data_IF_168329017750
#
_entry.id   IF_168329017750
#
_cell.length_a   1.000
_cell.length_b   1.000
_cell.length_c   1.000
_cell.angle_alpha   90.00
_cell.angle_beta   90.00
_cell.angle_gamma   90.00
#
_symmetry.space_group_name_H-M   'P 1'
#
loop_
_entity.id
_entity.type
_entity.pdbx_description
1 polymer ?
#
# COMPACT_ATOMS: atom_id res chain seq x y z
N UNK A 1 19.49 -9.16 -8.47
CA UNK A 1 18.11 -8.62 -7.91
C UNK A 1 17.94 -7.09 -8.98
N UNK A 2 16.94 -6.91 -9.26
CA UNK A 2 16.22 -5.93 -9.95
C UNK A 2 15.22 -5.80 -8.62
N UNK A 3 15.04 -4.19 -8.45
CA UNK A 3 13.89 -3.33 -8.36
C UNK A 3 13.05 -2.42 -9.14
N UNK A 4 11.66 -3.03 -8.99
CA UNK A 4 10.74 -2.40 -9.41
C UNK A 4 10.03 -1.09 -10.56
N UNK A 5 11.09 -0.95 -11.37
CA UNK A 5 10.43 -0.47 -12.31
C UNK A 5 10.36 -0.46 -13.63
N UNK A 6 8.95 0.02 -14.61
CA UNK A 6 8.52 -0.96 -15.84
C UNK A 6 9.61 -0.90 -16.85
N UNK A 7 10.89 -1.95 -16.65
CA UNK A 7 12.06 -2.10 -16.97
C UNK A 7 11.48 -2.17 -19.10
N UNK A 8 12.24 -1.29 -19.83
CA UNK A 8 11.87 -1.32 -21.31
C UNK A 8 12.31 -2.33 -21.88
N UNK A 9 11.30 -2.81 -22.41
CA UNK A 9 11.39 -4.22 -23.24
C UNK A 9 13.01 -4.78 -23.39
N UNK A 10 13.73 -3.59 -24.22
CA UNK A 10 14.97 -3.97 -24.48
C UNK A 10 16.08 -4.34 -23.42
N UNK A 11 15.62 -3.93 -22.20
CA UNK A 11 16.91 -4.19 -21.19
C UNK A 11 16.37 -5.74 -20.82
N UNK A 12 15.27 -5.93 -20.69
CA UNK A 12 14.38 -7.44 -20.78
C UNK A 12 15.37 -8.30 -21.11
N UNK A 13 15.27 -8.30 -22.60
CA UNK A 13 15.79 -8.99 -23.68
C UNK A 13 17.32 -9.16 -23.86
N UNK A 14 17.53 -8.39 -23.13
CA UNK A 14 19.05 -7.98 -23.36
C UNK A 14 19.77 -9.09 -22.01
N UNK A 15 18.93 -9.19 -20.40
CA UNK A 15 18.78 -9.64 -19.51
C UNK A 15 18.47 -10.99 -19.95
N UNK A 16 18.09 -11.74 -20.58
CA UNK A 16 17.58 -12.74 -20.77
C UNK A 16 18.69 -13.32 -21.82
N UNK A 17 19.01 -12.68 -22.96
CA UNK A 17 20.10 -13.26 -23.36
C UNK A 17 21.61 -13.41 -22.88
N UNK A 18 21.67 -13.14 -21.81
CA UNK A 18 22.71 -12.99 -21.05
C UNK A 18 22.59 -14.85 -19.57
N UNK A 19 21.65 -15.38 -20.29
CA UNK A 19 20.98 -16.34 -19.48
C UNK A 19 21.43 -16.30 -17.94
N UNK A 20 21.09 -15.59 -17.14
CA UNK A 20 22.21 -15.39 -15.96
C UNK A 20 20.47 -15.52 -14.73
N UNK A 21 20.62 -16.30 -13.71
CA UNK A 21 19.13 -16.06 -12.88
C UNK A 21 19.40 -14.82 -12.41
N UNK A 22 17.69 -14.54 -12.19
CA UNK A 22 17.17 -12.86 -12.17
C UNK A 22 16.00 -13.76 -11.05
N UNK A 23 16.27 -12.92 -9.64
CA UNK A 23 14.87 -12.47 -9.05
C UNK A 23 14.62 -10.55 -9.04
N UNK A 24 13.45 -10.61 -9.42
CA UNK A 24 12.74 -9.46 -9.27
C UNK A 24 11.60 -9.25 -7.80
N UNK A 25 12.46 -7.80 -7.46
CA UNK A 25 11.48 -7.41 -6.16
C UNK A 25 10.30 -6.65 -6.41
N UNK A 26 8.93 -7.08 -5.62
CA UNK A 26 7.85 -6.29 -5.76
C UNK A 26 7.60 -5.55 -7.32
N UNK A 27 7.46 -6.80 -8.34
CA UNK A 27 6.97 -6.36 -9.75
C UNK A 27 6.37 -7.79 -10.42
N UNK A 28 4.83 -7.55 -10.83
CA UNK A 28 4.50 -8.30 -11.64
C UNK A 28 4.64 -8.14 -13.22
N UNK A 29 5.89 -8.29 -13.36
CA UNK A 29 6.38 -8.70 -14.85
C UNK A 29 6.49 -10.40 -14.74
N UNK A 30 5.58 -10.80 -15.66
CA UNK A 30 5.85 -12.15 -16.27
C UNK A 30 6.92 -12.07 -16.92
N UNK A 31 8.09 -13.34 -16.58
CA UNK A 31 9.18 -13.75 -17.03
C UNK A 31 9.37 -15.21 -16.51
N UNK A 32 9.78 -15.82 -17.86
CA UNK A 32 9.63 -17.20 -17.60
C UNK A 32 10.71 -17.96 -17.17
N UNK A 33 11.95 -16.95 -16.26
CA UNK A 33 13.25 -17.08 -16.29
C UNK A 33 13.61 -16.37 -15.15
N UNK A 34 12.47 -15.75 -14.57
CA UNK A 34 12.85 -14.68 -13.54
C UNK A 34 11.90 -15.46 -11.87
N UNK A 35 12.63 -15.62 -11.19
CA UNK A 35 11.87 -15.38 -9.70
C UNK A 35 11.33 -14.43 -9.08
N UNK A 36 10.24 -14.69 -8.40
CA UNK A 36 10.05 -13.12 -8.33
C UNK A 36 9.29 -12.93 -6.43
N UNK A 37 10.19 -12.28 -5.73
CA UNK A 37 9.45 -11.81 -4.36
C UNK A 37 9.21 -10.76 -4.02
N UNK A 38 7.95 -10.54 -3.16
CA UNK A 38 6.75 -9.01 -2.78
C UNK A 38 6.51 -9.65 -1.48
N UNK A 39 5.95 -8.40 -2.08
CA UNK A 39 4.83 -8.48 -0.28
C UNK A 39 3.33 -8.53 -1.11
N UNK A 40 2.55 -8.84 -0.53
CA UNK A 40 1.05 -9.10 -1.14
C UNK A 40 0.38 -7.62 -0.68
N UNK A 41 0.69 -6.78 -1.48
CA UNK A 41 0.35 -5.73 -1.57
C UNK A 41 -1.55 -5.52 -1.72
N UNK A 42 -2.16 -5.83 -2.16
CA UNK A 42 -3.59 -6.13 -2.29
C UNK A 42 -4.53 -6.64 -0.69
N UNK A 43 -3.58 -7.72 -0.50
CA UNK A 43 -3.98 -7.84 0.82
C UNK A 43 -3.75 -7.25 2.02
N UNK A 44 -2.36 -6.55 1.98
CA UNK A 44 -2.38 -5.03 2.98
C UNK A 44 -3.13 -4.08 2.79
N UNK A 45 -3.66 -3.52 1.68
CA UNK A 45 -4.68 -2.65 1.71
C UNK A 45 -5.84 -3.33 2.36
N UNK A 46 -6.15 -4.31 1.60
CA UNK A 46 -7.23 -5.58 2.05
C UNK A 46 -7.62 -5.25 3.94
N UNK A 47 -6.94 -5.31 4.08
CA UNK A 47 -6.39 -5.81 6.15
C UNK A 47 -6.63 -4.28 6.46
N UNK A 48 -5.95 -3.03 5.65
CA UNK A 48 -6.10 -2.00 6.65
C UNK A 48 -7.87 -1.44 6.64
N UNK A 49 -8.46 -1.31 4.52
CA UNK A 49 -10.09 -1.14 4.73
C UNK A 49 -10.47 -2.13 5.89
N UNK A 50 -10.28 -2.91 5.97
CA UNK A 50 -10.72 -4.15 7.04
C UNK A 50 -10.68 -3.52 8.87
N UNK A 51 -9.90 -3.28 9.30
CA UNK A 51 -9.03 -2.69 10.18
C UNK A 51 -10.01 -1.31 10.49
N UNK A 52 -9.84 -0.18 9.89
CA UNK A 52 -10.83 1.03 9.64
C UNK A 52 -12.11 0.50 9.76
N UNK A 53 -13.08 0.03 9.00
CA UNK A 53 -14.35 -0.83 9.35
C UNK A 53 -14.14 -0.94 10.64
N UNK A 54 -13.68 -1.99 11.11
CA UNK A 54 -13.53 -2.20 12.71
C UNK A 54 -13.62 -1.60 13.62
N UNK A 55 -12.98 -0.27 13.16
CA UNK A 55 -12.92 0.50 14.03
C UNK A 55 -14.81 2.09 13.86
N UNK A 56 -15.51 1.70 13.13
CA UNK A 56 -16.19 2.33 13.01
C UNK A 56 -16.69 3.42 11.81
N UNK A 57 -15.45 3.69 11.27
CA UNK A 57 -15.09 4.04 10.17
C UNK A 57 -15.94 3.07 8.72
N UNK A 58 -17.20 4.18 8.25
CA UNK A 58 -18.38 3.86 6.82
C UNK A 58 -17.74 4.24 5.96
N UNK A 59 -17.41 5.56 6.00
CA UNK A 59 -16.67 6.67 4.47
C UNK A 59 -15.23 6.87 4.45
N UNK A 60 -14.31 6.13 3.99
CA UNK A 60 -13.08 5.73 3.60
C UNK A 60 -13.04 6.31 2.06
N UNK A 61 -11.86 7.43 2.24
CA UNK A 61 -11.78 7.82 0.90
C UNK A 61 -10.02 7.24 0.53
N UNK A 62 -9.88 7.16 -0.70
CA UNK A 62 -8.37 6.85 -1.14
C UNK A 62 -7.18 7.90 -1.29
N UNK A 63 -5.90 8.54 -1.09
CA UNK A 63 -5.03 9.00 -1.77
C UNK A 63 -4.08 8.09 -2.52
N UNK A 64 -3.93 7.83 -3.77
CA UNK A 64 -2.99 7.21 -4.54
C UNK A 64 -1.92 7.90 -4.98
N UNK A 65 -1.03 6.95 -5.71
CA UNK A 65 -0.06 7.83 -6.10
C UNK A 65 -0.49 7.75 -8.07
N UNK A 66 0.41 8.08 -8.78
CA UNK A 66 0.29 7.92 -10.32
C UNK A 66 -0.37 7.22 -10.69
N UNK A 67 -1.64 7.23 -11.23
CA UNK A 67 -3.16 6.85 -11.64
C UNK A 67 -2.78 5.37 -12.59
N UNK A 68 -1.04 5.55 -13.33
CA UNK A 68 -0.84 4.45 -14.46
C UNK A 68 0.27 3.69 -13.94
N UNK A 69 0.36 3.93 -12.56
CA UNK A 69 1.43 3.15 -11.32
C UNK A 69 0.50 2.23 -11.15
N UNK A 70 1.56 0.58 -11.74
CA UNK A 70 1.17 -0.49 -11.42
C UNK A 70 0.34 -0.66 -10.25
N UNK A 71 1.63 -0.18 -8.43
CA UNK A 71 1.41 -0.25 -7.46
C UNK A 71 0.14 0.48 -7.38
N UNK A 72 -0.51 1.66 -7.80
CA UNK A 72 -1.50 2.37 -7.51
C UNK A 72 -2.60 1.55 -8.23
N UNK A 73 -2.57 1.31 -9.36
CA UNK A 73 -3.66 0.37 -9.70
C UNK A 73 -4.10 -0.73 -8.61
N UNK A 74 -3.28 -1.76 -8.54
CA UNK A 74 -3.28 -2.91 -7.31
C UNK A 74 -3.83 -2.30 -6.36
N UNK A 75 -3.28 -1.13 -5.52
CA UNK A 75 -3.63 -1.12 -4.05
C UNK A 75 -5.11 -0.57 -4.20
N UNK A 76 -5.84 0.58 -5.32
CA UNK A 76 -6.87 0.93 -5.41
C UNK A 76 -7.56 0.06 -5.58
N UNK A 77 -7.67 -1.16 -6.43
CA UNK A 77 -8.49 -2.12 -6.31
C UNK A 77 -8.85 -2.83 -5.39
N UNK A 78 -7.75 -3.06 -4.42
CA UNK A 78 -8.06 -3.79 -3.77
C UNK A 78 -8.95 -3.27 -2.71
N UNK A 79 -8.31 -1.70 -2.52
CA UNK A 79 -9.66 -1.18 -1.79
C UNK A 79 -10.52 -0.77 -2.24
N UNK A 80 -11.23 -1.36 -3.33
CA UNK A 80 -12.66 -0.92 -3.96
C UNK A 80 -13.31 -2.08 -3.76
N UNK A 81 -12.27 -3.29 -4.13
CA UNK A 81 -13.03 -4.73 -3.92
C UNK A 81 -13.17 -4.72 -2.02
N UNK A 82 -12.34 -4.30 -0.97
CA UNK A 82 -12.85 -4.20 0.20
C UNK A 82 -13.89 -3.61 0.69
N UNK A 83 -13.92 -2.46 -0.11
CA UNK A 83 -15.26 -1.72 0.17
C UNK A 83 -16.24 -2.66 -0.20
N UNK A 84 -16.58 -3.31 -1.07
CA UNK A 84 -17.60 -4.23 -1.83
C UNK A 84 -18.04 -5.25 -0.79
N UNK A 85 -16.81 -6.07 -0.36
CA UNK A 85 -16.92 -6.91 0.38
C UNK A 85 -17.39 -7.18 1.95
N UNK A 86 -17.24 -5.11 2.58
CA UNK A 86 -17.55 -4.69 3.59
C UNK A 86 -19.00 -4.20 3.44
N UNK A 87 -19.95 -4.51 1.71
CA UNK A 87 -20.93 -3.50 2.07
C UNK A 87 -20.63 -1.86 2.01
N UNK A 88 -20.12 -1.16 1.85
CA UNK A 88 -19.85 -0.38 2.15
C UNK A 88 -19.84 0.78 0.86
N UNK A 89 -20.19 2.02 0.54
CA UNK A 89 -20.14 2.62 -0.95
C UNK A 89 -18.97 3.19 -0.58
N UNK A 90 -18.54 3.38 -2.35
CA UNK A 90 -17.18 3.51 -2.70
C UNK A 90 -17.79 5.24 -3.41
N UNK A 91 -16.90 6.53 -2.57
CA UNK A 91 -17.60 7.74 -2.80
C UNK A 91 -16.36 8.09 -4.27
N UNK A 92 -16.22 7.85 -5.13
CA UNK A 92 -15.21 8.27 -6.74
C UNK A 92 -15.01 9.89 -5.84
N UNK A 93 -15.49 10.78 -5.21
CA UNK A 93 -14.97 11.96 -5.24
C UNK A 93 -14.23 12.06 -4.11
N UNK A 94 -13.60 10.59 -3.11
CA UNK A 94 -13.25 10.51 -2.25
C UNK A 94 -12.25 10.22 -2.85
N UNK A 95 -11.88 9.62 -4.28
CA UNK A 95 -10.73 9.22 -5.06
C UNK A 95 -9.74 9.79 -5.46
N UNK A 96 -8.59 10.12 -5.10
CA UNK A 96 -7.65 10.85 -6.01
C UNK A 96 -5.82 10.56 -6.21
N UNK A 97 -5.84 10.52 -7.53
CA UNK A 97 -4.51 10.40 -7.56
C UNK A 97 -3.37 11.52 -7.86
N UNK A 98 -2.13 10.75 -8.07
CA UNK A 98 -0.77 12.16 -8.45
C UNK A 98 0.31 11.69 -7.76
N UNK A 99 1.72 12.47 -7.56
CA UNK A 99 2.49 11.98 -7.33
C UNK A 99 2.64 11.19 -6.21
N UNK A 100 3.98 10.27 -6.06
CA UNK A 100 4.23 9.58 -5.05
C UNK A 100 4.67 10.85 -3.87
N UNK A 101 5.11 11.73 -4.18
CA UNK A 101 5.83 12.80 -3.41
C UNK A 101 5.02 13.44 -2.38
N UNK A 102 4.97 14.24 -1.75
CA UNK A 102 4.59 15.03 -0.85
C UNK A 102 3.70 16.55 -1.74
N UNK A 103 4.49 17.08 -3.20
CA UNK A 103 3.98 17.92 -3.87
C UNK A 103 2.73 17.82 -4.13
N UNK A 104 2.10 18.58 -3.98
CA UNK A 104 0.36 18.75 -4.34
C UNK A 104 -0.48 17.95 -3.49
N UNK A 105 0.24 17.08 -2.44
CA UNK A 105 -0.90 16.47 -1.60
C UNK A 105 -1.93 17.21 -1.23
N UNK A 106 -2.01 18.59 -0.93
CA UNK A 106 -2.65 19.89 -0.44
C UNK A 106 -4.80 19.60 -1.40
N UNK A 107 -4.37 19.83 -3.14
CA UNK A 107 -4.87 19.83 -3.79
C UNK A 107 -5.48 18.63 -3.99
N UNK A 108 -5.09 17.46 -3.21
CA UNK A 108 -6.15 15.79 -3.47
C UNK A 108 -6.08 15.57 -2.57
N UNK A 109 -6.43 15.75 -1.08
CA UNK A 109 -6.42 15.59 0.60
C UNK A 109 -7.65 16.56 0.78
N UNK A 110 -7.58 17.83 0.73
CA UNK A 110 -8.40 18.85 0.85
C UNK A 110 -9.94 18.61 0.81
N UNK A 111 -10.13 18.05 -0.90
CA UNK A 111 -11.15 17.76 -1.93
C UNK A 111 -12.26 16.13 -1.39
N UNK A 112 -10.60 15.36 -0.60
CA UNK A 112 -11.38 14.16 -0.09
C UNK A 112 -11.98 14.70 1.16
N UNK A 113 -11.01 15.38 2.23
CA UNK A 113 -11.69 15.21 3.65
C UNK A 113 -13.51 16.35 3.47
N UNK A 114 -13.19 17.01 2.06
CA UNK A 114 -14.54 17.65 1.92
C UNK A 114 -15.81 16.58 1.79
N UNK A 115 -15.69 15.43 1.56
CA UNK A 115 -16.61 14.82 0.89
C UNK A 115 -17.21 14.19 2.32
N UNK A 116 -16.90 14.51 3.17
CA UNK A 116 -17.02 14.05 5.03
C UNK A 116 -16.38 12.51 4.72
N UNK A 117 -15.41 12.52 4.34
CA UNK A 117 -15.16 10.74 5.15
C UNK A 117 -14.47 10.98 6.42
N UNK A 118 -14.61 9.92 6.95
CA UNK A 118 -14.19 9.65 7.97
C UNK A 118 -12.63 9.07 8.32
N UNK A 119 -11.87 8.72 7.44
CA UNK A 119 -11.06 8.03 7.32
C UNK A 119 -10.13 8.52 6.30
N UNK A 120 -8.88 8.28 5.51
CA UNK A 120 -8.48 7.84 4.04
C UNK A 120 -7.07 7.53 4.42
N UNK A 121 -7.44 6.33 3.04
CA UNK A 121 -6.30 4.88 3.10
C UNK A 121 -5.18 5.88 2.05
N UNK A 122 -3.87 6.15 2.45
CA UNK A 122 -2.78 6.79 1.58
C UNK A 122 -2.35 5.36 1.30
N UNK A 123 -1.33 5.35 0.37
CA UNK A 123 -0.93 4.01 -0.44
C UNK A 123 0.86 4.22 -0.25
N UNK A 124 1.12 5.11 1.30
CA UNK A 124 2.68 5.34 1.11
C UNK A 124 2.65 6.14 2.73
N UNK A 125 3.05 6.00 3.69
CA UNK A 125 3.58 6.88 4.54
C UNK A 125 4.22 8.39 4.05
N UNK A 126 4.92 8.45 3.37
CA UNK A 126 4.97 9.50 2.48
C UNK A 126 3.46 10.40 2.10
N UNK A 127 2.92 9.97 1.68
CA UNK A 127 1.85 10.67 1.19
C UNK A 127 1.06 10.72 2.56
N UNK A 128 1.05 10.23 3.23
CA UNK A 128 -0.09 10.07 4.75
C UNK A 128 0.35 11.29 5.80
N UNK A 129 2.03 11.37 5.89
CA UNK A 129 2.29 12.53 6.70
C UNK A 129 2.06 13.86 5.79
N UNK A 130 2.44 13.62 4.63
CA UNK A 130 1.83 15.00 4.05
C UNK A 130 0.46 15.42 4.14
N UNK A 131 -0.40 14.37 3.91
CA UNK A 131 -1.78 14.51 3.90
C UNK A 131 -2.39 14.97 5.54
N UNK A 132 -1.62 14.03 6.89
CA UNK A 132 -1.77 14.89 8.11
C UNK A 132 -1.63 16.68 7.96
N UNK A 133 -0.23 16.66 7.59
CA UNK A 133 0.27 18.41 7.68
C UNK A 133 -0.63 19.09 6.63
N UNK A 134 -1.26 18.65 5.72
CA UNK A 134 -2.24 19.59 4.90
C UNK A 134 -3.66 19.60 5.48
N UNK A 135 -3.84 18.84 5.80
CA UNK A 135 -4.81 19.03 6.60
C UNK A 135 -5.06 19.54 7.84
N UNK A 136 -4.19 18.97 8.90
CA UNK A 136 -3.88 20.44 9.48
C UNK A 136 -3.40 22.16 9.78
N UNK A 137 -2.65 22.28 8.94
CA UNK A 137 -3.15 23.71 7.74
C UNK A 137 -4.54 23.71 7.65
N UNK A 138 -5.09 22.80 7.47
CA UNK A 138 -6.60 23.33 7.13
C UNK A 138 -7.61 23.33 8.14
N UNK A 139 -7.58 22.64 9.59
CA UNK A 139 -8.09 23.21 10.80
C UNK A 139 -8.68 22.35 11.22
N UNK A 140 -8.47 20.86 10.10
CA UNK A 140 -8.66 19.56 10.53
C UNK A 140 -7.87 18.87 11.94
N UNK A 141 -8.46 18.58 12.41
CA UNK A 141 -7.46 17.13 13.52
C UNK A 141 -7.26 15.94 13.07
N UNK A 142 -6.19 15.47 13.13
CA UNK A 142 -5.99 14.18 13.37
C UNK A 142 -5.32 13.61 14.23
N UNK A 143 -5.90 12.30 15.04
CA UNK A 143 -7.40 11.57 14.13
C UNK A 143 -8.80 12.16 14.35
N UNK A 144 -9.17 13.50 15.04
CA UNK A 144 -10.63 13.82 15.74
C UNK A 144 -10.95 13.72 14.36
N UNK A 145 -10.67 14.74 13.18
CA UNK A 145 -11.68 14.97 12.34
C UNK A 145 -11.78 13.76 11.32
N UNK A 146 -10.28 13.06 11.20
CA UNK A 146 -10.39 12.43 9.81
C UNK A 146 -9.09 11.34 10.61
N UNK A 147 -9.29 10.09 10.41
CA UNK A 147 -8.23 9.31 10.49
C UNK A 147 -7.31 9.14 9.30
N UNK A 148 -6.22 8.51 9.28
CA UNK A 148 -4.87 8.76 8.36
C UNK A 148 -4.13 7.31 8.55
N UNK A 149 -4.45 6.56 7.15
CA UNK A 149 -3.41 5.10 7.48
C UNK A 149 -2.47 5.78 6.16
N UNK A 150 -1.30 4.84 6.69
CA UNK A 150 0.09 4.84 5.31
C UNK A 150 0.16 3.14 4.91
N UNK A 151 1.40 3.46 4.47
CA UNK A 151 2.02 1.76 4.21
C UNK A 151 3.30 2.23 3.83
N UNK A 152 4.19 1.27 4.18
CA UNK A 152 5.50 0.79 3.90
C UNK A 152 6.24 0.94 5.70
N UNK A 153 5.28 1.30 6.61
CA UNK A 153 6.53 1.14 7.90
C UNK A 153 7.43 2.27 7.54
N UNK A 154 7.59 3.48 7.03
CA UNK A 154 8.95 4.33 7.07
C UNK A 154 9.36 4.63 8.09
N UNK A 155 10.53 5.18 8.32
CA UNK A 155 11.22 6.32 9.54
C UNK A 155 9.61 7.14 9.89
N UNK A 156 9.41 7.91 8.53
CA UNK A 156 8.92 8.64 8.83
C UNK A 156 7.39 8.90 9.90
N UNK A 157 7.04 8.04 9.20
CA UNK A 157 5.78 7.56 9.93
C UNK A 157 5.49 7.25 11.26
N UNK A 158 6.88 6.73 11.91
CA UNK A 158 7.43 6.85 13.27
C UNK A 158 7.61 8.38 14.08
N UNK A 159 7.74 8.98 13.43
CA UNK A 159 8.46 10.63 13.79
C UNK A 159 6.95 11.59 13.34
N UNK A 160 6.41 10.90 12.76
CA UNK A 160 5.32 12.42 12.66
C UNK A 160 4.57 11.69 13.94
N UNK A 161 3.19 13.35 14.04
CA UNK A 161 2.48 13.51 14.98
C UNK A 161 1.14 14.02 14.19
N UNK A 162 0.13 13.35 14.55
CA UNK A 162 0.04 11.59 15.51
C UNK A 162 1.11 10.69 13.88
N UNK A 163 1.52 9.81 15.60
CA UNK A 163 2.35 8.10 14.34
C UNK A 163 1.39 8.15 13.73
N UNK A 164 1.86 7.59 12.26
CA UNK A 164 1.23 7.05 11.35
C UNK A 164 0.88 5.60 11.55
N UNK A 165 -0.51 4.90 11.76
CA UNK A 165 -1.18 3.59 11.37
C UNK A 165 -0.81 3.24 10.11
N UNK A 166 0.19 1.62 9.68
CA UNK A 166 0.26 1.97 8.82
C UNK A 166 0.73 0.37 7.99
N UNK A 167 0.65 -0.33 7.07
CA UNK A 167 1.17 -1.56 6.66
C UNK A 167 2.64 -1.72 6.78
N UNK A 168 3.35 -2.81 7.72
CA UNK A 168 5.04 -2.47 7.46
C UNK A 168 5.50 -4.09 6.07
N UNK A 169 6.04 -3.43 4.93
CA UNK A 169 6.62 -4.18 4.33
C UNK A 169 7.47 -5.10 5.11
N UNK A 170 8.37 -6.26 4.97
CA UNK A 170 9.54 -6.54 6.00
C UNK A 170 11.01 -6.49 4.67
N UNK A 171 11.11 -5.57 4.65
CA UNK A 171 12.33 -5.34 3.36
C UNK A 171 13.25 -6.20 3.75
N UNK A 172 14.11 -5.92 5.09
CA UNK A 172 15.05 -6.99 4.99
C UNK A 172 14.39 -8.55 4.96
N UNK A 173 13.83 -9.29 5.57
CA UNK A 173 12.92 -10.29 4.81
C UNK A 173 12.81 -10.62 3.47
N UNK A 174 12.02 -9.85 2.70
CA UNK A 174 11.97 -9.47 1.16
C UNK A 174 14.17 -9.73 0.44
N UNK A 175 14.59 -9.17 1.08
CA UNK A 175 16.01 -8.93 0.29
C UNK A 175 16.34 -10.61 0.86
N UNK A 176 16.26 -10.65 2.13
CA UNK A 176 17.21 -11.85 2.65
C UNK A 176 16.72 -13.24 1.49
N UNK A 177 15.07 -13.52 1.35
CA UNK A 177 14.60 -14.06 0.47
C UNK A 177 14.76 -14.39 -0.70
N UNK A 178 15.22 -12.32 -1.49
CA UNK A 178 15.91 -12.55 -3.01
C UNK A 178 17.15 -13.58 -3.10
N UNK A 179 17.88 -13.10 -2.20
CA UNK A 179 19.12 -13.54 -1.60
C UNK A 179 19.49 -15.01 -1.94
N UNK A 180 18.60 -16.09 -1.03
CA UNK A 180 18.37 -17.07 -1.25
C UNK A 180 17.77 -17.78 -2.35
N UNK A 181 17.02 -17.26 -2.66
CA UNK A 181 16.31 -17.97 -4.01
C UNK A 181 17.05 -17.69 -5.03
N UNK A 182 18.38 -16.17 -5.35
CA UNK A 182 19.33 -16.38 -6.23
C UNK A 182 19.82 -17.27 -6.53
N UNK A 183 20.59 -17.89 -4.67
CA UNK A 183 21.71 -18.71 -4.41
C UNK A 183 21.10 -20.43 -5.12
N UNK A 184 19.67 -20.75 -5.01
CA UNK A 184 19.28 -21.78 -5.47
C UNK A 184 19.01 -22.12 -6.81
N UNK A 185 18.61 -21.07 -7.77
CA UNK A 185 18.56 -20.87 -8.91
C UNK A 185 20.06 -21.00 -9.61
N UNK A 186 21.03 -20.30 -9.03
CA UNK A 186 22.16 -20.48 -9.54
C UNK A 186 22.61 -21.88 -9.12
N UNK A 187 22.09 -23.30 -8.41
CA UNK A 187 22.25 -24.05 -8.13
C UNK A 187 21.23 -25.22 -9.08
N UNK A 188 20.95 -24.68 -10.07
CA UNK A 188 19.79 -25.40 -11.07
C UNK A 188 18.21 -25.74 -9.97
N UNK A 189 17.95 -24.92 -9.29
CA UNK A 189 17.24 -25.17 -8.77
C UNK A 189 16.17 -24.19 -9.12
N UNK A 190 14.80 -24.71 -9.82
CA UNK A 190 13.21 -23.76 -10.07
C UNK A 190 12.84 -23.42 -9.24
N UNK A 191 12.12 -22.36 -8.62
CA UNK A 191 11.73 -21.34 -7.62
C UNK A 191 10.49 -20.59 -8.09
N UNK A 192 9.28 -21.24 -7.31
CA UNK A 192 8.10 -19.97 -7.42
C UNK A 192 8.18 -18.74 -7.00
N UNK A 193 7.11 -18.04 -7.23
CA UNK A 193 7.07 -16.46 -6.94
C UNK A 193 6.61 -16.49 -5.46
N UNK A 194 7.72 -15.97 -4.66
CA UNK A 194 7.48 -15.92 -3.06
C UNK A 194 6.36 -13.73 -2.88
N UNK A 195 5.43 -14.17 -2.29
CA UNK A 195 4.17 -13.34 -1.33
C UNK A 195 4.61 -13.24 -0.07
N UNK A 196 5.03 -12.09 0.63
CA UNK A 196 5.36 -12.30 2.06
C UNK A 196 3.99 -11.49 2.45
N UNK A 197 3.50 -11.52 3.16
CA UNK A 197 2.27 -11.01 3.83
C UNK A 197 2.91 -9.78 4.94
N UNK A 198 2.48 -8.46 4.69
CA UNK A 198 2.61 -7.49 5.27
C UNK A 198 1.86 -7.54 6.64
N UNK A 199 2.38 -6.60 7.18
CA UNK A 199 1.72 -6.35 9.32
C UNK A 199 1.24 -5.08 9.28
N UNK A 200 -0.11 -5.39 10.07
CA UNK A 200 -0.46 -3.97 10.74
C UNK A 200 0.62 -3.54 11.29
N UNK A 201 0.52 -2.18 11.76
CA UNK A 201 1.22 -1.08 12.73
C UNK A 201 0.50 -0.30 13.02
N UNK A 202 -0.42 -0.88 13.99
CA UNK A 202 -1.70 0.28 14.80
C UNK A 202 -0.07 1.61 15.50
N UNK A 203 -0.99 2.75 15.44
CA UNK A 203 -0.60 4.10 16.22
C UNK A 203 -1.48 4.75 16.48
N UNK A 204 -1.09 6.16 16.47
CA UNK A 204 -2.06 7.37 16.65
C UNK A 204 -2.83 8.05 15.81
N UNK A 205 -3.09 7.71 14.77
CA UNK A 205 -3.46 8.14 13.54
C UNK A 205 -4.77 8.22 12.99
N UNK A 206 -5.19 6.98 13.71
CA UNK A 206 -6.65 6.22 13.62
C UNK A 206 -7.50 6.27 15.17
N UNK A 207 -8.82 6.96 14.48
CA UNK A 207 -9.62 7.08 16.23
C UNK A 207 -10.43 5.96 16.07
N UNK A 208 -11.00 5.98 16.72
CA UNK A 208 -12.09 4.53 17.04
C UNK A 208 -13.40 5.33 16.94
N UNK A 209 -14.60 4.87 16.13
CA UNK A 209 -15.60 5.58 16.38
C UNK A 209 -16.51 4.50 16.87
N UNK A 210 -16.91 3.59 16.71
CA UNK A 210 -17.41 2.15 16.59
C UNK A 210 -16.78 0.64 16.70
N UNK A 211 -16.78 0.06 17.91
CA UNK A 211 -16.23 -1.49 17.51
C UNK A 211 -17.13 -2.05 16.77
N UNK A 212 -16.45 -2.81 15.68
CA UNK A 212 -17.61 -3.74 15.01
C UNK A 212 -16.64 -4.94 14.86
N UNK A 213 -17.18 -6.15 14.84
CA UNK A 213 -16.55 -7.30 14.47
C UNK A 213 -16.68 -8.08 13.38
N UNK A 214 -15.31 -8.35 12.82
CA UNK A 214 -16.20 -9.30 11.43
C UNK A 214 -17.32 -10.37 11.65
N UNK A 215 -18.29 -10.68 10.66
CA UNK A 215 -18.86 -11.97 10.89
C UNK A 215 -18.09 -13.17 11.17
N UNK A 216 -18.70 -14.39 11.57
CA UNK A 216 -17.27 -15.38 11.59
C UNK A 216 -17.82 -15.86 9.90
N UNK A 217 -16.77 -16.16 9.66
CA UNK A 217 -16.94 -17.24 7.97
C UNK A 217 -17.91 -18.65 8.48
N UNK A 218 -18.31 -18.77 7.52
CA UNK A 218 -19.59 -19.95 8.32
C UNK A 218 -18.51 -21.05 7.17
N UNK A 219 -17.71 -22.09 8.24
CA UNK A 219 -16.83 -22.71 7.94
C UNK A 219 -17.40 -24.02 7.06
#
# INVERSE_FOLDING_TARGET
VFLGFKPHHVFIEHIRSLNIPLVILDNNVDYQLAARVGCDSAGGIRQMVQYLWMRGHDRIGFLGGEEDSIVTQERYQAYSDALKELGLEEDKDAVRYGHFSAKGTRKRILPIAQTGVTAVVCISDLLACSAVQELEKAGYVVPTDISVTGYDNLPVSEYSQPRITTMYQNRIHIGKTAFVMLQQMNSGISIEAVSLRPELIERESVKLIAKRILPEEDK
#
